data_IF_465433501077
#
_entry.id   IF_465433501077
#
_cell.length_a   1.000
_cell.length_b   1.000
_cell.length_c   1.000
_cell.angle_alpha   90.00
_cell.angle_beta   90.00
_cell.angle_gamma   90.00
#
_symmetry.space_group_name_H-M   'P 1'
#
loop_
_entity.id
_entity.type
_entity.pdbx_description
1 polymer ?
#
# COMPACT_ATOMS: atom_id res chain seq x y z
N UNK A 1 46.22 32.67 19.45
CA UNK A 1 44.64 33.04 18.93
C UNK A 1 43.91 31.88 20.06
N UNK A 2 43.37 32.36 20.52
CA UNK A 2 42.34 31.37 21.34
C UNK A 2 41.06 31.29 20.63
N UNK A 3 40.51 32.18 19.98
CA UNK A 3 39.17 31.84 19.23
C UNK A 3 39.61 31.84 17.34
N UNK A 4 38.76 30.73 16.76
CA UNK A 4 38.99 31.02 14.91
C UNK A 4 38.45 32.13 14.42
N UNK A 5 37.03 33.07 15.28
CA UNK A 5 36.28 34.33 14.22
C UNK A 5 36.02 34.99 15.56
N UNK A 6 36.20 35.93 15.90
CA UNK A 6 35.45 37.49 16.62
C UNK A 6 34.11 37.36 15.55
N UNK A 7 32.49 37.43 16.02
CA UNK A 7 31.88 37.64 15.71
C UNK A 7 31.18 39.47 16.04
N UNK A 8 31.01 39.93 15.31
CA UNK A 8 30.80 41.85 15.57
C UNK A 8 29.27 42.12 14.64
N UNK A 9 28.58 42.84 15.44
CA UNK A 9 27.24 42.35 14.89
C UNK A 9 26.37 43.29 15.74
N UNK A 10 25.32 43.62 14.97
CA UNK A 10 24.29 44.76 16.34
C UNK A 10 23.12 44.03 16.73
N UNK A 11 22.57 44.64 17.70
CA UNK A 11 22.14 43.66 18.99
C UNK A 11 20.78 43.64 17.86
N UNK A 12 20.09 43.73 16.56
CA UNK A 12 18.77 43.54 16.08
C UNK A 12 19.34 42.37 15.11
N UNK A 13 20.94 42.19 14.87
CA UNK A 13 21.12 41.00 14.01
C UNK A 13 21.66 39.55 14.76
N UNK A 14 21.21 39.37 16.24
CA UNK A 14 21.36 38.64 17.16
C UNK A 14 21.46 37.48 16.99
N UNK A 15 19.88 37.30 15.87
CA UNK A 15 19.17 35.74 15.32
C UNK A 15 20.51 35.15 14.53
N UNK A 16 20.98 36.10 13.64
CA UNK A 16 21.59 35.62 12.59
C UNK A 16 23.41 35.52 12.90
N UNK A 17 23.66 36.14 14.34
CA UNK A 17 24.98 35.80 14.66
C UNK A 17 25.01 34.17 15.56
N UNK A 18 23.60 34.17 16.24
CA UNK A 18 23.91 32.85 17.11
C UNK A 18 23.25 31.68 16.33
N UNK A 19 22.51 31.98 14.73
CA UNK A 19 22.71 30.90 13.59
C UNK A 19 23.94 30.37 13.05
N UNK A 20 24.62 31.73 12.65
CA UNK A 20 25.99 32.13 12.07
C UNK A 20 27.26 30.73 12.81
N UNK A 21 27.08 31.46 14.43
CA UNK A 21 27.73 30.42 14.94
C UNK A 21 27.95 28.89 15.18
N UNK A 22 26.79 28.59 15.20
CA UNK A 22 26.33 27.16 15.40
C UNK A 22 26.48 26.48 14.23
N UNK A 23 26.58 26.95 12.88
CA UNK A 23 26.88 27.11 11.22
C UNK A 23 28.58 26.46 11.13
N UNK A 24 29.34 27.35 11.73
CA UNK A 24 30.23 27.37 11.92
C UNK A 24 30.77 26.40 13.16
N UNK A 25 30.85 26.33 14.18
CA UNK A 25 31.28 24.82 14.89
C UNK A 25 30.82 23.85 14.56
N UNK A 26 29.85 23.54 14.00
CA UNK A 26 29.45 22.40 13.44
C UNK A 26 29.73 21.88 12.09
N UNK A 27 30.62 22.76 11.63
CA UNK A 27 30.91 22.57 9.99
C UNK A 27 32.76 21.18 10.48
N UNK A 28 32.39 20.21 9.88
CA UNK A 28 33.44 19.35 9.64
C UNK A 28 34.08 19.72 8.21
N UNK A 29 35.33 20.01 8.25
CA UNK A 29 35.96 19.96 7.20
C UNK A 29 36.59 19.01 6.25
N UNK A 30 36.87 19.03 5.33
CA UNK A 30 37.22 17.70 3.94
C UNK A 30 38.62 17.25 4.50
N UNK A 31 37.97 15.91 4.91
CA UNK A 31 39.28 15.16 5.10
C UNK A 31 40.48 15.30 4.20
N UNK A 32 40.05 15.34 2.87
CA UNK A 32 41.61 15.60 1.87
C UNK A 32 42.17 17.33 2.50
N UNK A 33 41.41 18.11 3.10
CA UNK A 33 41.86 19.73 3.13
C UNK A 33 42.46 19.73 4.50
N UNK A 34 41.95 18.79 5.50
CA UNK A 34 42.58 18.66 6.74
C UNK A 34 44.18 17.93 6.45
N UNK A 35 45.23 19.14 7.40
CA UNK A 35 46.61 18.73 7.45
C UNK A 35 47.41 19.89 5.96
N UNK A 36 46.44 19.53 4.55
CA UNK A 36 46.62 21.24 4.10
C UNK A 36 47.58 22.12 4.31
N UNK A 37 48.11 22.91 3.75
CA UNK A 37 48.74 24.15 4.26
C UNK A 37 47.43 24.80 3.18
N UNK A 38 46.87 25.73 4.35
CA UNK A 38 45.84 26.59 4.66
C UNK A 38 46.57 28.29 4.88
N UNK A 39 45.83 29.12 4.93
CA UNK A 39 46.20 30.70 5.16
C UNK A 39 47.04 31.01 6.88
N UNK A 40 46.77 30.18 7.75
CA UNK A 40 47.12 29.94 9.14
C UNK A 40 47.94 29.05 9.63
N UNK A 41 48.39 28.21 8.33
CA UNK A 41 49.00 26.61 8.63
C UNK A 41 48.08 25.80 8.25
N UNK A 42 48.66 24.38 8.83
CA UNK A 42 47.84 23.40 8.44
C UNK A 42 46.57 23.10 9.14
N UNK A 43 45.37 23.25 7.93
CA UNK A 43 43.61 23.45 7.41
C UNK A 43 43.39 21.73 9.29
N UNK A 44 42.73 22.79 10.30
CA UNK A 44 42.66 21.66 11.11
C UNK A 44 40.92 21.02 11.28
N UNK A 45 40.80 19.54 11.99
CA UNK A 45 39.58 18.89 11.26
C UNK A 45 38.67 19.83 11.87
N UNK A 46 38.13 20.83 12.21
CA UNK A 46 37.17 21.51 12.85
C UNK A 46 37.87 23.36 12.86
N UNK A 47 36.56 24.40 12.58
CA UNK A 47 36.86 25.55 12.78
C UNK A 47 37.40 26.08 13.65
N UNK A 48 37.15 25.71 14.89
CA UNK A 48 37.75 26.31 15.97
C UNK A 48 36.21 26.71 16.88
N UNK A 49 36.37 27.50 18.20
CA UNK A 49 35.48 28.11 18.87
C UNK A 49 35.42 29.10 18.15
N UNK A 50 34.11 29.99 18.29
CA UNK A 50 33.49 31.43 17.84
C UNK A 50 33.43 32.45 19.39
N UNK A 51 33.68 33.33 19.04
CA UNK A 51 33.47 34.73 19.63
C UNK A 51 32.51 35.30 19.55
N UNK A 52 31.38 35.36 20.55
CA UNK A 52 30.51 36.40 19.98
C UNK A 52 30.20 37.29 21.24
N UNK A 53 29.96 38.66 21.23
CA UNK A 53 30.18 39.41 21.86
C UNK A 53 28.35 39.20 22.61
N UNK A 54 28.48 39.52 23.70
CA UNK A 54 27.33 38.98 24.81
C UNK A 54 25.82 38.44 24.68
N UNK A 55 25.83 37.85 25.20
CA UNK A 55 24.47 37.05 25.87
C UNK A 55 25.01 36.73 27.52
N UNK A 56 26.19 36.75 27.54
CA UNK A 56 26.66 36.09 29.01
C UNK A 56 26.90 37.82 30.03
N UNK A 57 26.05 38.77 30.43
CA UNK A 57 25.65 38.84 31.86
C UNK A 57 26.95 39.93 32.13
N UNK A 58 26.39 40.20 33.41
CA UNK A 58 25.88 41.75 34.16
C UNK A 58 26.79 42.95 34.03
N UNK A 59 26.35 43.98 34.95
CA UNK A 59 26.89 45.36 35.25
C UNK A 59 28.36 45.51 36.18
N UNK A 60 29.57 45.47 35.17
CA UNK A 60 30.68 46.13 36.06
C UNK A 60 31.63 46.81 35.02
N UNK A 61 31.97 47.99 35.04
CA UNK A 61 33.42 48.43 34.74
C UNK A 61 34.29 48.31 33.30
N UNK A 62 34.55 47.44 33.21
CA UNK A 62 35.67 47.52 32.40
C UNK A 62 35.68 46.36 30.78
N UNK A 63 34.33 46.75 30.35
CA UNK A 63 33.70 46.37 29.11
C UNK A 63 34.98 46.70 28.05
N UNK A 64 35.39 47.58 27.74
CA UNK A 64 36.48 48.06 26.99
C UNK A 64 37.81 46.98 26.81
N UNK A 65 37.99 46.65 27.83
CA UNK A 65 39.43 45.96 27.58
C UNK A 65 39.19 44.42 27.57
N UNK A 66 38.17 43.90 28.14
CA UNK A 66 37.78 42.08 27.96
C UNK A 66 37.60 42.36 26.19
N UNK A 67 36.45 43.34 25.42
CA UNK A 67 36.41 43.10 23.78
C UNK A 67 37.99 43.46 23.53
N UNK A 68 38.66 44.36 23.64
CA UNK A 68 40.10 44.30 22.93
C UNK A 68 41.03 43.06 23.31
N UNK A 69 40.88 42.60 24.15
CA UNK A 69 41.98 41.12 24.93
C UNK A 69 40.89 40.17 23.68
N UNK A 70 40.05 39.64 23.55
CA UNK A 70 39.61 38.75 22.50
C UNK A 70 39.26 39.44 21.00
N UNK A 71 39.13 40.77 20.43
CA UNK A 71 39.85 41.03 19.19
C UNK A 71 41.02 40.66 18.66
N UNK A 72 41.82 40.94 20.02
CA UNK A 72 43.06 40.59 19.97
C UNK A 72 43.65 38.51 19.60
N UNK A 73 42.99 38.11 20.65
CA UNK A 73 42.94 36.61 20.56
C UNK A 73 42.62 36.12 19.52
N UNK A 74 41.34 36.54 18.51
CA UNK A 74 40.67 36.10 17.54
C UNK A 74 41.71 36.34 16.21
N UNK A 75 41.48 34.83 15.69
CA UNK A 75 42.77 34.64 14.31
C UNK A 75 41.58 35.50 13.24
N UNK A 76 40.33 35.72 13.18
CA UNK A 76 39.67 36.86 12.08
C UNK A 76 38.90 37.61 12.68
N UNK A 77 38.00 38.51 11.92
CA UNK A 77 36.81 39.14 12.84
C UNK A 77 35.77 39.08 11.16
N UNK A 78 34.49 38.35 11.82
CA UNK A 78 33.55 38.23 11.13
C UNK A 78 32.45 39.10 11.48
N UNK A 79 32.05 40.42 10.32
CA UNK A 79 31.16 41.28 10.69
C UNK A 79 29.88 41.08 10.02
N UNK A 80 28.41 40.72 10.78
CA UNK A 80 27.07 40.91 10.43
C UNK A 80 27.19 42.12 9.48
N UNK A 81 26.58 42.38 8.17
CA UNK A 81 26.28 43.15 7.82
C UNK A 81 24.75 43.63 7.33
N UNK A 82 24.52 44.96 7.79
CA UNK A 82 23.15 45.31 7.96
C UNK A 82 23.03 46.90 8.12
N UNK A 83 22.03 47.39 7.63
CA UNK A 83 21.34 48.40 7.93
C UNK A 83 21.28 49.07 9.38
N UNK A 84 21.29 48.05 10.39
CA UNK A 84 21.56 48.18 11.76
C UNK A 84 23.22 48.36 11.84
N UNK A 85 24.17 47.49 12.05
CA UNK A 85 25.23 47.02 11.85
C UNK A 85 25.89 48.34 11.33
N UNK A 86 25.88 48.61 9.82
CA UNK A 86 26.50 50.03 9.25
C UNK A 86 26.08 51.55 10.28
N UNK A 87 25.44 51.37 11.10
CA UNK A 87 24.90 52.58 11.88
C UNK A 87 25.18 52.49 13.01
N UNK A 88 25.84 51.29 13.87
CA UNK A 88 26.13 50.93 14.77
C UNK A 88 28.13 51.74 15.20
N UNK A 89 27.82 52.53 15.99
CA UNK A 89 29.33 53.03 16.50
C UNK A 89 29.99 51.95 17.50
N UNK A 90 29.34 50.86 17.96
CA UNK A 90 30.00 49.80 18.12
C UNK A 90 30.76 48.93 17.43
N UNK A 91 30.01 48.78 16.79
CA UNK A 91 30.33 47.77 15.42
C UNK A 91 31.36 48.03 14.69
N UNK A 92 31.58 49.45 14.07
CA UNK A 92 32.74 50.31 13.48
C UNK A 92 33.80 50.60 15.02
N UNK A 93 33.29 50.76 15.80
CA UNK A 93 34.72 50.72 16.78
C UNK A 93 35.07 49.22 17.05
N UNK A 94 34.60 48.54 17.18
CA UNK A 94 35.24 46.92 17.20
C UNK A 94 36.10 46.83 15.69
N UNK A 95 35.67 46.95 14.74
CA UNK A 95 36.24 46.73 13.09
C UNK A 95 37.50 47.94 13.47
N UNK A 96 37.52 48.95 14.05
CA UNK A 96 39.00 50.05 14.02
C UNK A 96 39.56 49.04 14.81
N UNK A 97 39.41 48.60 15.87
CA UNK A 97 40.28 48.22 17.02
C UNK A 97 40.81 46.56 16.73
N UNK A 98 40.30 46.00 14.98
CA UNK A 98 40.80 45.06 14.56
C UNK A 98 41.77 45.20 13.76
N UNK A 99 41.26 45.98 12.79
CA UNK A 99 42.38 46.61 12.03
C UNK A 99 44.10 47.25 12.33
N UNK A 100 43.84 47.98 13.78
CA UNK A 100 45.23 48.36 14.37
C UNK A 100 45.45 47.11 14.51
N UNK A 101 45.24 45.75 14.94
CA UNK A 101 46.14 45.09 14.78
C UNK A 101 46.57 44.50 13.59
N UNK A 102 46.71 44.68 12.52
CA UNK A 102 47.74 44.42 11.24
C UNK A 102 46.96 43.14 10.43
N UNK A 103 45.27 43.30 11.16
CA UNK A 103 45.35 41.99 10.14
C UNK A 103 43.93 42.24 9.31
N UNK A 104 43.75 43.28 8.57
CA UNK A 104 43.03 44.17 7.50
C UNK A 104 42.86 42.84 6.39
N UNK A 105 43.38 42.00 6.14
CA UNK A 105 43.13 40.67 5.46
C UNK A 105 42.23 39.79 5.75
N UNK A 106 41.78 40.21 7.13
CA UNK A 106 41.19 39.00 7.78
C UNK A 106 39.45 38.79 8.35
N UNK A 107 39.59 40.55 7.99
CA UNK A 107 37.52 41.29 7.97
C UNK A 107 36.70 40.49 7.19
N UNK A 108 35.84 39.56 7.16
CA UNK A 108 34.57 39.25 6.57
C UNK A 108 33.69 39.72 7.09
N UNK A 109 32.95 40.16 5.47
CA UNK A 109 31.23 40.29 5.53
C UNK A 109 30.71 39.34 5.37
N UNK A 110 29.54 39.18 6.05
CA UNK A 110 28.18 38.39 6.36
C UNK A 110 27.09 39.48 5.94
N UNK A 111 27.03 39.56 4.79
CA UNK A 111 25.53 40.38 4.65
C UNK A 111 24.61 39.18 5.00
N UNK A 112 23.54 40.03 5.75
CA UNK A 112 22.25 39.45 6.22
C UNK A 112 20.58 40.56 5.63
N UNK A 113 21.22 42.26 5.41
CA UNK A 113 19.99 42.34 5.08
C UNK A 113 20.99 44.03 4.46
N UNK A 114 19.76 44.27 3.44
CA UNK A 114 20.62 45.51 3.22
C UNK A 114 21.36 45.80 1.86
N UNK A 115 21.04 46.93 1.18
CA UNK A 115 21.93 46.72 -0.02
C UNK A 115 23.92 46.91 0.00
N UNK A 116 24.49 46.62 -0.55
CA UNK A 116 25.49 46.30 -0.43
C UNK A 116 26.58 47.84 -0.61
N UNK A 117 26.26 48.82 0.14
CA UNK A 117 26.78 49.73 0.33
C UNK A 117 27.32 50.32 1.45
N UNK A 118 28.20 51.32 1.36
CA UNK A 118 28.36 51.89 2.96
C UNK A 118 27.73 52.57 3.91
N UNK A 119 26.54 53.19 3.18
CA UNK A 119 25.10 53.61 3.70
C UNK A 119 24.40 52.61 4.44
N UNK A 120 24.35 51.60 3.64
CA UNK A 120 23.09 50.94 3.96
C UNK A 120 23.51 49.37 4.54
N UNK A 121 24.83 48.95 4.45
CA UNK A 121 25.06 47.78 4.77
C UNK A 121 26.46 47.05 5.83
N UNK A 122 27.63 48.41 5.00
CA UNK A 122 28.86 47.94 5.73
C UNK A 122 29.19 48.83 6.94
N UNK A 123 29.70 48.44 7.94
CA UNK A 123 30.14 49.91 8.93
C UNK A 123 31.52 50.74 7.86
N UNK A 124 31.51 52.22 8.59
CA UNK A 124 32.41 52.65 7.45
C UNK A 124 34.01 52.37 7.39
N UNK A 125 34.27 51.92 8.68
CA UNK A 125 35.72 51.54 8.84
C UNK A 125 36.20 50.37 7.85
N UNK A 126 35.38 49.69 7.53
CA UNK A 126 35.30 48.51 6.47
C UNK A 126 35.80 48.62 4.96
N UNK A 127 35.87 50.03 4.71
CA UNK A 127 35.94 50.44 3.08
C UNK A 127 37.24 51.28 3.36
N UNK A 128 37.72 51.64 4.31
CA UNK A 128 39.02 53.09 4.31
C UNK A 128 39.74 53.03 3.47
N UNK A 129 40.03 51.80 2.46
CA UNK A 129 41.20 52.08 1.27
C UNK A 129 40.38 51.78 0.06
N UNK A 130 39.27 52.14 0.06
CA UNK A 130 38.83 51.87 -1.43
C UNK A 130 38.59 50.44 -2.15
N UNK A 131 39.10 49.68 -1.48
CA UNK A 131 38.96 47.59 -1.78
C UNK A 131 37.42 47.81 -1.21
N UNK A 132 36.71 47.05 -2.03
CA UNK A 132 35.30 46.03 -1.34
C UNK A 132 35.80 45.11 -0.60
N UNK A 133 34.98 44.92 0.63
CA UNK A 133 35.81 43.45 1.79
C UNK A 133 34.99 42.44 0.79
N UNK A 134 36.03 41.36 0.86
CA UNK A 134 35.28 40.24 0.82
C UNK A 134 34.09 39.34 1.68
N UNK A 135 32.81 39.92 1.09
CA UNK A 135 31.27 39.83 1.47
C UNK A 135 31.03 38.44 1.09
N UNK A 136 30.41 37.82 2.08
CA UNK A 136 29.54 36.54 1.66
C UNK A 136 27.95 36.85 1.88
N UNK A 137 26.95 36.81 0.89
CA UNK A 137 25.68 37.44 1.01
C UNK A 137 24.69 36.62 1.01
N UNK A 138 24.10 36.44 2.40
CA UNK A 138 23.00 35.17 3.26
C UNK A 138 21.62 35.73 2.25
N UNK A 139 21.22 36.81 1.67
CA UNK A 139 20.35 36.81 1.57
C UNK A 139 19.70 35.99 -0.25
N UNK A 140 18.47 35.88 0.02
CA UNK A 140 17.57 35.49 -1.13
C UNK A 140 17.98 35.81 -2.36
N UNK A 141 18.15 37.41 -2.55
CA UNK A 141 18.98 37.72 -4.02
C UNK A 141 20.22 37.51 -4.37
N UNK A 142 21.06 36.95 -2.88
CA UNK A 142 22.39 36.59 -3.22
C UNK A 142 22.98 35.57 -3.38
N UNK A 143 24.00 34.78 -2.82
CA UNK A 143 24.50 33.54 -2.88
C UNK A 143 23.08 32.45 -2.25
N UNK A 144 22.96 33.26 -0.97
CA UNK A 144 21.91 32.15 -0.38
C UNK A 144 22.81 31.88 0.72
N UNK A 145 22.11 31.80 2.12
CA UNK A 145 22.48 31.40 3.73
C UNK A 145 23.41 30.29 3.31
N UNK A 146 23.11 29.06 2.94
CA UNK A 146 24.60 27.92 2.44
C UNK A 146 25.35 27.96 2.19
N UNK A 147 25.10 28.54 1.04
CA UNK A 147 26.33 29.16 0.07
C UNK A 147 27.39 30.02 0.67
N UNK A 148 26.81 31.13 0.96
CA UNK A 148 27.16 31.86 2.10
C UNK A 148 28.02 31.58 3.18
N UNK A 149 27.29 30.79 3.72
CA UNK A 149 28.42 30.03 5.17
C UNK A 149 29.98 29.19 4.38
N UNK A 150 29.53 28.92 3.31
CA UNK A 150 30.67 27.82 2.26
C UNK A 150 31.50 28.75 1.93
N UNK A 151 30.97 29.63 1.25
CA UNK A 151 32.41 31.37 0.92
C UNK A 151 32.84 31.35 2.18
N UNK A 152 32.03 31.78 2.93
CA UNK A 152 32.54 32.30 4.58
C UNK A 152 33.67 31.44 5.02
N UNK A 153 33.33 30.55 5.20
CA UNK A 153 34.57 28.75 5.50
C UNK A 153 35.99 28.82 4.61
N UNK A 154 35.42 28.88 3.49
CA UNK A 154 36.27 29.25 2.37
C UNK A 154 37.31 30.18 2.66
N UNK A 155 37.00 31.34 2.77
CA UNK A 155 37.72 32.66 3.17
C UNK A 155 38.34 32.44 4.55
N UNK A 156 37.91 31.83 5.68
CA UNK A 156 38.54 31.64 6.55
C UNK A 156 39.47 30.53 7.03
N UNK A 157 39.36 29.40 6.14
CA UNK A 157 40.23 28.31 5.85
C UNK A 157 41.55 28.59 4.90
N UNK A 158 41.01 29.70 3.68
CA UNK A 158 42.09 30.42 3.04
C UNK A 158 42.11 29.09 1.37
N UNK A 159 40.72 28.73 1.26
CA UNK A 159 40.70 27.50 0.34
C UNK A 159 39.79 27.90 -0.69
N UNK A 160 39.90 27.50 -1.99
CA UNK A 160 38.91 28.00 -3.32
C UNK A 160 37.80 26.93 -2.88
N UNK A 161 36.78 28.55 -2.55
CA UNK A 161 35.09 28.08 -2.52
C UNK A 161 34.67 26.26 -3.16
N UNK A 162 35.05 26.62 -4.28
CA UNK A 162 34.85 25.43 -5.73
C UNK A 162 35.43 23.95 -4.68
N UNK A 163 36.37 23.60 -4.10
CA UNK A 163 36.90 23.07 -3.69
C UNK A 163 35.96 22.10 -2.16
N UNK A 164 34.69 22.74 -1.42
CA UNK A 164 33.99 22.79 -0.86
C UNK A 164 32.64 22.69 -1.31
N UNK A 165 32.08 23.18 -2.11
CA UNK A 165 30.53 22.76 -3.05
C UNK A 165 30.90 21.63 -4.24
N UNK A 166 31.56 21.22 -4.69
CA UNK A 166 31.67 20.00 -5.39
C UNK A 166 31.58 18.64 -4.33
N UNK A 167 32.26 19.00 -3.45
CA UNK A 167 31.76 17.55 -2.35
C UNK A 167 30.42 17.34 -1.85
N UNK A 168 29.53 18.41 -1.77
CA UNK A 168 28.11 18.58 -1.62
C UNK A 168 27.57 17.53 -1.85
N UNK A 169 27.76 18.46 -3.46
CA UNK A 169 27.13 17.87 -5.00
C UNK A 169 27.37 16.25 -4.85
N UNK A 170 28.65 15.94 -5.03
CA UNK A 170 28.68 14.49 -5.18
C UNK A 170 28.56 13.70 -4.00
N UNK A 171 28.16 13.90 -2.39
CA UNK A 171 27.45 13.67 -1.78
C UNK A 171 26.18 13.29 -2.05
N UNK A 172 25.60 13.97 -1.89
CA UNK A 172 23.87 13.93 -2.49
C UNK A 172 24.14 13.08 -4.14
N UNK A 173 24.72 13.39 -5.10
CA UNK A 173 24.75 12.36 -6.20
C UNK A 173 24.88 10.94 -5.94
N UNK A 174 25.92 10.75 -5.09
CA UNK A 174 26.43 9.43 -4.22
C UNK A 174 24.57 8.55 -3.63
N UNK A 175 24.19 9.42 -3.08
CA UNK A 175 23.00 9.19 -2.21
C UNK A 175 21.99 8.32 -3.64
N UNK A 176 21.73 9.51 -4.39
CA UNK A 176 20.55 9.34 -5.05
C UNK A 176 20.60 7.90 -6.09
N UNK A 177 22.46 7.75 -6.31
CA UNK A 177 22.42 6.53 -7.40
C UNK A 177 22.41 5.40 -6.72
N UNK A 178 22.70 5.69 -5.08
CA UNK A 178 22.44 4.22 -4.56
C UNK A 178 21.28 3.47 -4.20
N UNK A 179 19.96 4.40 -3.99
CA UNK A 179 18.85 4.59 -3.91
C UNK A 179 17.96 4.12 -4.91
N UNK A 180 18.28 4.81 -6.26
CA UNK A 180 17.96 4.54 -7.97
C UNK A 180 18.57 3.06 -8.23
N UNK A 181 19.96 2.37 -7.52
CA UNK A 181 20.32 0.81 -7.96
C UNK A 181 19.30 -0.17 -6.82
N UNK A 182 19.28 0.59 -5.47
CA UNK A 182 18.64 -0.57 -5.13
C UNK A 182 17.17 -0.27 -5.45
N UNK A 183 16.19 0.53 -6.00
CA UNK A 183 15.04 0.63 -6.29
C UNK A 183 14.98 -0.60 -7.38
N UNK A 184 16.32 -0.48 -8.76
CA UNK A 184 16.07 -1.17 -9.81
C UNK A 184 16.32 -2.66 -9.30
N UNK A 185 17.04 -2.80 -8.39
CA UNK A 185 17.16 -4.57 -7.96
C UNK A 185 16.03 -4.93 -7.13
N UNK A 186 15.10 -3.70 -6.37
CA UNK A 186 13.61 -4.45 -6.16
C UNK A 186 12.82 -4.33 -7.07
N UNK A 187 12.73 -4.01 -7.98
CA UNK A 187 11.78 -4.12 -8.88
C UNK A 187 12.05 -5.52 -9.43
N UNK A 188 13.71 -5.53 -9.96
CA UNK A 188 13.79 -6.77 -10.59
C UNK A 188 13.53 -8.65 -9.88
N UNK A 189 13.72 -8.20 -8.87
CA UNK A 189 13.19 -9.06 -7.92
C UNK A 189 11.62 -9.48 -7.99
N UNK A 190 10.89 -8.22 -7.85
CA UNK A 190 9.45 -8.01 -7.42
C UNK A 190 8.82 -8.42 -9.27
N UNK A 191 9.44 -8.39 -10.21
CA UNK A 191 8.68 -8.62 -11.25
C UNK A 191 9.52 -10.10 -11.62
N UNK A 192 10.72 -10.70 -11.35
CA UNK A 192 10.96 -11.89 -11.43
C UNK A 192 9.97 -13.06 -10.70
N UNK A 193 9.72 -12.33 -9.26
CA UNK A 193 8.59 -13.40 -8.70
C UNK A 193 7.19 -12.90 -9.48
N UNK A 194 6.77 -11.77 -9.71
CA UNK A 194 5.48 -11.99 -10.18
C UNK A 194 5.46 -12.92 -11.75
N UNK A 195 6.48 -12.88 -12.74
CA UNK A 195 6.52 -13.75 -13.79
C UNK A 195 6.40 -15.49 -12.59
N UNK A 196 7.59 -15.67 -12.36
CA UNK A 196 7.17 -17.20 -11.66
C UNK A 196 5.93 -17.48 -11.32
N UNK A 197 5.26 -16.62 -10.25
CA UNK A 197 3.88 -16.72 -9.82
C UNK A 197 3.13 -16.83 -10.78
N UNK A 198 2.92 -16.09 -12.00
CA UNK A 198 1.98 -15.93 -13.21
C UNK A 198 2.71 -17.41 -13.87
N UNK A 199 3.64 -17.95 -14.74
CA UNK A 199 3.42 -19.02 -14.81
C UNK A 199 2.88 -20.19 -14.01
N UNK A 200 3.39 -20.13 -12.27
CA UNK A 200 2.91 -21.35 -11.87
C UNK A 200 1.24 -21.12 -12.05
N UNK A 201 0.31 -20.39 -12.14
CA UNK A 201 -1.28 -19.91 -11.85
C UNK A 201 -1.24 -20.57 -13.28
N UNK A 202 -0.61 -20.15 -14.55
CA UNK A 202 -1.13 -20.84 -16.04
C UNK A 202 -0.65 -22.23 -16.19
N UNK A 203 0.02 -22.82 -15.64
CA UNK A 203 0.23 -24.33 -15.59
C UNK A 203 -0.75 -25.19 -14.71
N UNK A 204 -1.24 -24.33 -13.70
CA UNK A 204 -2.45 -24.85 -12.85
C UNK A 204 -3.40 -25.10 -13.84
N UNK A 205 -3.77 -23.94 -14.35
CA UNK A 205 -4.89 -23.61 -14.92
C UNK A 205 -4.77 -24.73 -16.05
N UNK A 206 -4.10 -24.99 -16.88
CA UNK A 206 -3.81 -25.40 -18.10
C UNK A 206 -4.24 -27.14 -17.42
N UNK A 207 -3.70 -27.56 -16.22
CA UNK A 207 -3.71 -28.81 -15.56
C UNK A 207 -5.46 -28.76 -15.33
N UNK A 208 -5.88 -28.02 -15.02
CA UNK A 208 -7.15 -27.60 -14.48
C UNK A 208 -8.25 -27.78 -15.74
N UNK A 209 -8.04 -27.30 -16.69
CA UNK A 209 -8.49 -27.76 -18.07
C UNK A 209 -8.82 -28.74 -18.79
N UNK A 210 -7.45 -29.27 -18.88
CA UNK A 210 -7.04 -30.73 -19.21
C UNK A 210 -7.89 -31.94 -18.77
N UNK A 211 -8.48 -31.51 -17.16
CA UNK A 211 -8.83 -32.33 -16.45
C UNK A 211 -10.24 -32.32 -16.92
N UNK A 212 -10.66 -31.08 -16.97
CA UNK A 212 -12.17 -30.73 -17.23
C UNK A 212 -12.83 -31.60 -18.92
N UNK A 213 -12.02 -31.32 -19.87
CA UNK A 213 -12.31 -31.57 -21.42
C UNK A 213 -12.00 -33.62 -20.92
N UNK A 214 -11.25 -33.88 -20.24
CA UNK A 214 -11.25 -35.10 -20.07
C UNK A 214 -12.76 -35.93 -19.45
N UNK A 215 -12.99 -34.96 -18.24
CA UNK A 215 -14.23 -35.42 -17.52
C UNK A 215 -15.56 -35.26 -18.47
N UNK A 216 -15.31 -34.15 -19.14
CA UNK A 216 -16.92 -33.21 -20.04
C UNK A 216 -16.35 -34.93 -21.16
N UNK A 217 -15.51 -35.30 -21.76
CA UNK A 217 -15.66 -36.76 -22.17
C UNK A 217 -16.20 -37.87 -21.93
N UNK A 218 -15.81 -37.85 -20.44
CA UNK A 218 -16.13 -38.87 -19.78
C UNK A 218 -17.63 -38.84 -19.34
N UNK A 219 -17.66 -38.07 -18.79
CA UNK A 219 -19.42 -37.27 -18.47
C UNK A 219 -21.07 -37.53 -19.71
N UNK A 220 -20.06 -36.80 -20.19
CA UNK A 220 -20.99 -36.62 -21.53
C UNK A 220 -21.00 -37.65 -22.79
N UNK A 221 -19.30 -37.55 -23.18
CA UNK A 221 -19.75 -38.78 -24.67
C UNK A 221 -18.99 -40.40 -24.59
N UNK A 222 -18.91 -40.65 -23.36
CA UNK A 222 -18.74 -42.11 -23.09
C UNK A 222 -19.77 -42.70 -22.41
N UNK A 223 -20.04 -41.91 -21.60
CA UNK A 223 -21.59 -42.13 -20.76
C UNK A 223 -22.41 -42.61 -21.57
N UNK A 224 -22.90 -41.61 -22.26
CA UNK A 224 -23.90 -41.41 -23.35
C UNK A 224 -23.76 -42.45 -24.06
N UNK A 225 -22.67 -42.93 -24.70
CA UNK A 225 -21.95 -44.47 -25.65
C UNK A 225 -22.45 -45.66 -24.35
N UNK A 226 -21.96 -45.68 -23.13
CA UNK A 226 -22.38 -46.82 -22.10
C UNK A 226 -24.09 -46.75 -22.07
N UNK A 227 -24.54 -46.04 -22.06
CA UNK A 227 -26.01 -45.71 -21.34
C UNK A 227 -26.51 -46.31 -22.53
N UNK A 228 -26.51 -46.52 -24.16
CA UNK A 228 -26.92 -46.63 -25.41
C UNK A 228 -26.34 -48.29 -25.60
N UNK A 229 -25.68 -48.62 -25.09
CA UNK A 229 -25.11 -50.47 -24.66
C UNK A 229 -25.00 -50.98 -24.15
N UNK A 230 -26.04 -50.51 -22.63
CA UNK A 230 -26.22 -50.66 -21.88
C UNK A 230 -25.34 -51.61 -20.89
N UNK A 231 -24.17 -50.80 -20.83
CA UNK A 231 -23.18 -50.89 -19.83
C UNK A 231 -23.26 -50.12 -18.32
N UNK A 232 -24.09 -50.29 -17.68
CA UNK A 232 -24.30 -49.71 -16.81
C UNK A 232 -23.32 -50.30 -15.25
N UNK A 233 -22.05 -51.12 -15.53
CA UNK A 233 -21.12 -51.82 -15.11
C UNK A 233 -20.32 -50.46 -15.07
N UNK A 234 -19.74 -50.04 -16.48
CA UNK A 234 -18.67 -49.18 -16.73
C UNK A 234 -19.05 -47.45 -16.47
N UNK A 235 -20.13 -47.77 -16.52
CA UNK A 235 -20.79 -46.01 -16.38
C UNK A 235 -20.16 -45.81 -14.80
N UNK A 236 -20.37 -46.93 -14.04
CA UNK A 236 -20.12 -46.69 -12.58
C UNK A 236 -18.92 -46.30 -12.35
N UNK A 237 -18.23 -47.20 -13.28
CA UNK A 237 -16.43 -47.08 -12.99
C UNK A 237 -16.01 -45.36 -13.48
N UNK A 238 -16.81 -45.27 -14.24
CA UNK A 238 -16.51 -43.64 -14.66
C UNK A 238 -17.07 -42.46 -13.50
N UNK A 239 -18.19 -42.91 -13.14
CA UNK A 239 -19.22 -42.32 -12.60
C UNK A 239 -18.36 -42.32 -10.42
N UNK A 240 -17.37 -42.85 -10.32
CA UNK A 240 -16.67 -43.18 -9.04
C UNK A 240 -15.72 -42.26 -9.39
N UNK A 241 -14.88 -42.63 -10.74
CA UNK A 241 -13.81 -41.61 -10.79
C UNK A 241 -13.93 -39.90 -10.95
N UNK A 242 -15.18 -39.44 -11.18
CA UNK A 242 -15.91 -37.95 -11.41
C UNK A 242 -15.87 -37.81 -10.16
N UNK A 243 -16.43 -38.48 -9.15
CA UNK A 243 -16.75 -38.01 -7.70
C UNK A 243 -15.46 -38.25 -7.10
N UNK A 244 -14.69 -39.14 -7.16
CA UNK A 244 -13.48 -38.88 -6.47
C UNK A 244 -12.40 -37.69 -7.11
N UNK A 245 -12.91 -37.38 -7.94
CA UNK A 245 -12.31 -36.09 -8.57
C UNK A 245 -12.58 -34.84 -8.00
N UNK A 246 -13.78 -34.99 -8.23
CA UNK A 246 -14.54 -33.39 -7.71
C UNK A 246 -14.75 -33.64 -6.17
N UNK A 247 -14.36 -34.05 -5.26
CA UNK A 247 -13.81 -34.12 -3.98
C UNK A 247 -12.35 -33.84 -3.70
N UNK A 248 -11.77 -33.80 -4.24
CA UNK A 248 -10.55 -33.27 -3.93
C UNK A 248 -10.06 -31.87 -4.43
N UNK A 249 -11.17 -30.89 -4.81
CA UNK A 249 -11.35 -29.84 -5.25
C UNK A 249 -12.42 -28.72 -4.78
N UNK A 250 -11.58 -27.60 -3.74
CA UNK A 250 -12.20 -26.70 -3.01
C UNK A 250 -12.95 -26.01 -4.30
N UNK A 251 -14.87 -25.96 -4.07
CA UNK A 251 -16.07 -25.32 -4.54
C UNK A 251 -15.25 -24.00 -4.73
N UNK A 252 -14.73 -23.54 -3.56
CA UNK A 252 -14.35 -21.97 -3.95
C UNK A 252 -13.68 -21.12 -4.59
N UNK A 253 -12.54 -21.92 -5.13
CA UNK A 253 -11.41 -21.97 -6.31
C UNK A 253 -11.82 -21.97 -7.47
N UNK A 254 -13.11 -22.39 -7.98
CA UNK A 254 -13.09 -23.36 -9.01
C UNK A 254 -14.28 -22.02 -9.59
N UNK A 255 -14.04 -22.01 -11.14
CA UNK A 255 -14.94 -21.39 -12.00
C UNK A 255 -16.40 -21.67 -11.83
N UNK A 256 -17.19 -20.75 -12.16
CA UNK A 256 -18.53 -20.88 -12.40
C UNK A 256 -19.20 -21.86 -13.47
N UNK A 257 -18.61 -21.83 -14.52
CA UNK A 257 -18.84 -22.92 -15.38
C UNK A 257 -18.24 -24.67 -14.96
N UNK A 258 -17.17 -24.32 -14.17
CA UNK A 258 -16.46 -25.65 -13.91
C UNK A 258 -17.81 -26.40 -12.41
N UNK A 259 -18.31 -25.46 -11.50
CA UNK A 259 -19.47 -25.82 -10.82
C UNK A 259 -20.56 -26.52 -11.38
N UNK A 260 -20.88 -25.49 -12.48
CA UNK A 260 -22.47 -25.72 -13.13
C UNK A 260 -22.15 -27.08 -13.80
N UNK A 261 -20.71 -27.78 -14.54
CA UNK A 261 -20.62 -28.68 -15.11
C UNK A 261 -20.31 -29.96 -13.87
N UNK A 262 -19.67 -29.95 -12.66
CA UNK A 262 -19.65 -30.44 -11.40
C UNK A 262 -21.24 -30.74 -11.18
N UNK A 263 -22.00 -29.86 -10.77
CA UNK A 263 -23.68 -30.00 -10.40
C UNK A 263 -24.22 -30.90 -11.23
N UNK A 264 -24.11 -30.53 -12.53
CA UNK A 264 -25.19 -31.10 -13.18
C UNK A 264 -25.10 -32.74 -13.69
N UNK A 265 -23.62 -33.11 -13.48
CA UNK A 265 -22.83 -34.75 -13.25
C UNK A 265 -23.29 -35.44 -12.26
N UNK A 266 -23.13 -34.60 -10.56
CA UNK A 266 -23.56 -34.89 -9.44
C UNK A 266 -25.22 -35.34 -9.24
N UNK A 267 -25.34 -34.66 -10.07
CA UNK A 267 -27.17 -34.65 -10.17
C UNK A 267 -27.67 -35.77 -11.24
N UNK A 268 -26.24 -35.95 -12.06
CA UNK A 268 -26.56 -37.37 -13.04
C UNK A 268 -26.28 -38.49 -12.37
N UNK A 269 -25.11 -38.10 -11.79
CA UNK A 269 -24.80 -39.57 -11.14
C UNK A 269 -25.68 -40.23 -10.22
N UNK A 270 -26.40 -39.39 -9.37
CA UNK A 270 -27.37 -39.58 -8.00
C UNK A 270 -28.60 -39.99 -8.52
N UNK A 271 -28.90 -39.38 -9.55
CA UNK A 271 -30.10 -40.02 -10.39
C UNK A 271 -30.23 -41.82 -10.19
N UNK A 272 -28.46 -41.92 -11.00
CA UNK A 272 -28.44 -43.41 -12.32
C UNK A 272 -28.27 -44.49 -10.41
N UNK A 273 -27.75 -43.94 -9.48
CA UNK A 273 -27.28 -44.56 -8.12
C UNK A 273 -28.85 -44.53 -7.49
N UNK A 274 -29.51 -43.77 -7.77
CA UNK A 274 -31.40 -43.91 -6.94
C UNK A 274 -31.63 -45.11 -8.07
N UNK A 275 -31.59 -45.27 -9.27
CA UNK A 275 -32.39 -46.02 -9.97
C UNK A 275 -32.04 -47.63 -9.70
N UNK A 276 -30.71 -47.89 -9.23
CA UNK A 276 -30.06 -48.92 -9.09
C UNK A 276 -29.87 -49.09 -7.28
N UNK A 277 -31.23 -48.64 -6.75
CA UNK A 277 -31.59 -48.45 -5.40
C UNK A 277 -30.63 -48.46 -4.14
N UNK A 278 -29.65 -47.32 -4.34
CA UNK A 278 -28.15 -47.37 -3.68
C UNK A 278 -28.30 -45.95 -3.31
N UNK A 279 -29.24 -45.71 -2.24
CA UNK A 279 -30.06 -44.81 -1.79
C UNK A 279 -28.36 -43.80 -1.17
N UNK A 280 -27.59 -44.60 -0.55
CA UNK A 280 -26.70 -44.25 0.30
C UNK A 280 -25.49 -42.82 -0.33
N UNK A 281 -25.75 -43.85 -1.77
CA UNK A 281 -24.32 -43.12 -2.43
C UNK A 281 -25.20 -42.20 -3.55
N UNK A 282 -26.57 -42.38 -3.64
CA UNK A 282 -27.44 -41.32 -4.22
C UNK A 282 -27.81 -39.94 -3.68
N UNK A 283 -27.36 -40.33 -1.58
CA UNK A 283 -27.60 -39.26 -1.34
C UNK A 283 -26.31 -38.61 -0.94
N UNK A 284 -24.99 -39.37 -1.20
CA UNK A 284 -23.83 -38.32 -1.28
C UNK A 284 -23.82 -37.56 -2.45
N UNK A 285 -24.11 -38.51 -3.67
CA UNK A 285 -23.96 -37.13 -5.25
C UNK A 285 -25.35 -36.17 -4.73
N UNK A 286 -25.79 -36.02 -4.23
CA UNK A 286 -26.90 -35.04 -4.51
C UNK A 286 -26.36 -34.20 -3.30
N UNK A 287 -26.14 -34.23 -1.92
CA UNK A 287 -25.45 -33.25 -1.36
C UNK A 287 -24.58 -33.28 -1.90
N UNK A 288 -23.01 -33.46 -2.38
CA UNK A 288 -21.79 -32.81 -3.57
C UNK A 288 -22.54 -31.64 -4.27
N UNK A 289 -23.75 -32.14 -5.17
CA UNK A 289 -24.25 -31.37 -5.87
C UNK A 289 -24.97 -30.47 -5.58
N UNK A 290 -25.74 -30.10 -3.95
CA UNK A 290 -26.55 -29.32 -3.68
C UNK A 290 -25.07 -27.82 -3.28
N UNK A 291 -24.06 -28.54 -2.74
CA UNK A 291 -23.04 -27.66 -2.03
C UNK A 291 -22.44 -26.63 -3.51
N UNK A 292 -22.61 -27.72 -4.55
CA UNK A 292 -21.69 -26.48 -6.14
C UNK A 292 -23.07 -25.93 -6.54
N UNK A 293 -24.50 -26.25 -6.25
CA UNK A 293 -25.76 -25.21 -6.88
C UNK A 293 -25.76 -24.50 -5.84
N UNK A 294 -25.27 -24.41 -4.50
CA UNK A 294 -25.14 -23.48 -3.19
C UNK A 294 -24.24 -22.48 -3.64
N UNK A 295 -23.26 -22.80 -3.81
CA UNK A 295 -21.89 -21.74 -3.84
C UNK A 295 -22.28 -21.07 -5.54
N UNK A 296 -22.95 -21.82 -6.42
CA UNK A 296 -23.23 -20.65 -7.85
C UNK A 296 -24.22 -19.80 -7.21
N UNK A 297 -25.40 -19.86 -6.28
CA UNK A 297 -26.43 -19.33 -6.21
C UNK A 297 -25.72 -18.06 -4.90
N UNK A 298 -25.04 -18.50 -4.18
CA UNK A 298 -24.56 -17.58 -2.78
C UNK A 298 -23.20 -16.40 -3.89
N UNK A 299 -22.74 -16.72 -5.24
CA UNK A 299 -22.03 -15.33 -6.03
C UNK A 299 -23.25 -14.82 -6.85
N UNK A 300 -24.34 -15.75 -7.12
CA UNK A 300 -25.33 -14.34 -7.92
C UNK A 300 -26.75 -14.67 -7.36
N UNK A 301 -27.29 -14.77 -6.13
CA UNK A 301 -28.61 -14.42 -5.70
C UNK A 301 -29.90 -13.87 -6.32
N UNK A 302 -29.79 -13.36 -7.67
CA UNK A 302 -30.68 -12.70 -8.09
C UNK A 302 -30.90 -13.69 -9.85
N UNK A 303 -29.84 -14.91 -9.80
CA UNK A 303 -29.82 -15.40 -10.88
C UNK A 303 -31.08 -16.64 -10.72
N UNK A 304 -32.38 -16.24 -10.85
CA UNK A 304 -33.52 -17.57 -11.10
C UNK A 304 -33.35 -19.17 -11.82
N UNK A 305 -32.25 -19.28 -12.60
CA UNK A 305 -31.84 -20.40 -12.67
C UNK A 305 -30.76 -21.09 -11.75
N UNK A 306 -30.10 -20.49 -11.48
CA UNK A 306 -29.14 -21.21 -9.95
C UNK A 306 -29.73 -21.18 -8.77
N UNK A 307 -30.87 -20.77 -8.28
CA UNK A 307 -32.30 -20.69 -7.41
C UNK A 307 -32.81 -21.82 -8.03
N UNK A 308 -33.37 -22.35 -9.04
CA UNK A 308 -33.78 -23.58 -9.61
C UNK A 308 -32.91 -24.86 -9.46
N UNK A 309 -32.16 -24.81 -9.86
CA UNK A 309 -30.91 -25.61 -10.15
C UNK A 309 -30.26 -26.33 -8.58
N UNK A 310 -30.07 -25.31 -7.65
CA UNK A 310 -30.03 -25.94 -6.33
C UNK A 310 -31.63 -26.19 -5.51
N UNK A 311 -32.38 -25.63 -6.08
CA UNK A 311 -34.40 -26.34 -5.59
C UNK A 311 -34.08 -27.53 -5.73
N UNK A 312 -34.00 -27.94 -7.57
CA UNK A 312 -33.66 -29.60 -7.77
C UNK A 312 -33.09 -30.41 -6.64
N UNK A 313 -31.45 -30.12 -6.53
CA UNK A 313 -31.05 -30.74 -5.55
C UNK A 313 -31.31 -30.75 -3.88
N UNK A 314 -32.42 -29.89 -3.66
CA UNK A 314 -33.22 -30.07 -2.65
C UNK A 314 -34.02 -31.14 -2.28
N UNK A 315 -34.93 -31.09 -3.52
CA UNK A 315 -35.43 -31.94 -4.19
C UNK A 315 -35.59 -33.49 -3.69
N UNK A 316 -34.56 -33.50 -4.83
CA UNK A 316 -33.50 -34.99 -4.75
C UNK A 316 -33.20 -35.93 -3.70
N UNK A 317 -32.40 -34.54 -2.66
CA UNK A 317 -32.47 -34.90 -1.42
C UNK A 317 -33.20 -35.58 -0.35
N UNK A 318 -34.23 -34.90 -0.57
CA UNK A 318 -35.63 -34.67 0.58
C UNK A 318 -36.29 -36.25 -0.10
N UNK A 319 -36.14 -36.26 -1.32
CA UNK A 319 -36.93 -37.97 -2.35
C UNK A 319 -35.94 -38.85 -1.52
N UNK A 320 -34.79 -39.08 -1.81
CA UNK A 320 -33.92 -40.03 -1.41
C UNK A 320 -34.14 -40.28 0.10
N UNK A 321 -34.25 -39.13 1.15
CA UNK A 321 -34.46 -39.59 2.30
C UNK A 321 -35.39 -40.14 3.13
N UNK A 322 -37.20 -39.77 1.95
CA UNK A 322 -38.47 -40.41 2.21
C UNK A 322 -38.59 -41.92 1.64
N UNK A 323 -37.37 -42.01 0.46
CA UNK A 323 -37.22 -43.45 0.18
C UNK A 323 -36.31 -44.40 1.02
N UNK A 324 -35.60 -44.21 1.97
CA UNK A 324 -35.28 -44.13 3.33
C UNK A 324 -35.73 -44.39 4.29
N UNK A 325 -37.00 -44.26 4.21
CA UNK A 325 -37.78 -43.98 4.95
C UNK A 325 -37.67 -43.05 6.59
N UNK A 326 -36.48 -42.29 6.41
CA UNK A 326 -36.00 -40.84 7.07
C UNK A 326 -37.37 -39.73 7.28
N UNK A 327 -38.29 -40.05 7.41
CA UNK A 327 -39.19 -39.16 7.04
C UNK A 327 -38.85 -37.62 7.85
N UNK A 328 -38.12 -37.27 8.92
CA UNK A 328 -37.78 -36.17 9.78
C UNK A 328 -36.91 -35.33 8.79
N UNK A 329 -35.44 -36.21 7.90
CA UNK A 329 -34.80 -35.66 6.96
C UNK A 329 -35.68 -34.93 5.54
N UNK A 330 -36.32 -35.82 5.26
CA UNK A 330 -37.08 -35.39 3.96
C UNK A 330 -38.07 -34.29 4.29
N UNK A 331 -38.29 -34.69 5.80
CA UNK A 331 -39.41 -32.77 5.86
C UNK A 331 -38.63 -31.93 5.83
N UNK A 332 -37.22 -31.48 6.07
CA UNK A 332 -36.54 -30.94 6.22
C UNK A 332 -35.99 -30.06 4.76
N UNK A 333 -35.67 -31.37 3.87
CA UNK A 333 -35.42 -31.11 2.55
C UNK A 333 -36.11 -30.51 1.54
N UNK A 334 -37.86 -31.21 1.62
CA UNK A 334 -38.28 -30.74 0.72
C UNK A 334 -39.54 -29.72 1.12
N UNK A 335 -39.27 -29.17 2.76
CA UNK A 335 -39.66 -27.60 3.30
C UNK A 335 -38.62 -26.82 2.32
N UNK A 336 -37.66 -26.97 2.61
CA UNK A 336 -36.49 -26.07 2.07
C UNK A 336 -36.75 -25.59 0.02
N UNK A 337 -36.82 -27.35 -0.92
CA UNK A 337 -37.30 -26.68 -2.14
C UNK A 337 -38.67 -26.03 -2.10
N UNK A 338 -39.84 -26.40 -1.64
CA UNK A 338 -41.25 -25.20 -1.27
C UNK A 338 -40.95 -23.57 -1.17
N UNK A 339 -39.59 -23.79 0.02
CA UNK A 339 -39.43 -22.26 0.31
C UNK A 339 -38.70 -21.57 -1.24
N UNK A 340 -37.65 -22.63 -1.86
CA UNK A 340 -36.92 -21.72 -2.87
C UNK A 340 -37.53 -21.92 -4.02
N UNK A 341 -38.77 -22.56 -3.83
CA UNK A 341 -39.56 -22.78 -5.12
C UNK A 341 -40.19 -21.65 -5.02
N UNK A 342 -41.00 -21.43 -3.70
CA UNK A 342 -41.76 -19.80 -3.55
C UNK A 342 -41.12 -18.38 -3.88
N UNK A 343 -39.52 -18.84 -3.44
CA UNK A 343 -39.17 -17.55 -3.88
C UNK A 343 -38.34 -17.69 -5.18
N UNK A 344 -38.54 -18.52 -6.35
CA UNK A 344 -38.41 -18.71 -7.61
C UNK A 344 -39.72 -18.14 -7.92
N UNK A 345 -40.46 -18.70 -7.98
CA UNK A 345 -41.52 -18.29 -8.78
C UNK A 345 -42.38 -16.93 -9.16
N UNK A 346 -41.65 -15.87 -8.11
CA UNK A 346 -42.09 -14.46 -8.32
C UNK A 346 -40.91 -14.01 -9.26
N UNK A 347 -39.62 -14.78 -9.44
CA UNK A 347 -38.80 -13.75 -10.45
C UNK A 347 -38.56 -14.40 -11.76
N UNK A 348 -39.82 -14.78 -12.35
CA UNK A 348 -39.99 -14.82 -13.57
C UNK A 348 -41.57 -15.41 -13.28
N UNK A 349 -42.05 -14.12 -13.72
CA UNK A 349 -44.09 -14.92 -13.63
C UNK A 349 -44.53 -15.61 -14.94
N UNK A 350 -43.83 -15.30 -16.19
CA UNK A 350 -44.07 -15.87 -17.47
C UNK A 350 -43.46 -17.47 -17.62
N UNK A 351 -42.14 -17.70 -16.78
CA UNK A 351 -42.01 -18.84 -16.38
C UNK A 351 -43.04 -20.06 -15.79
N UNK A 352 -43.65 -20.64 -16.59
CA UNK A 352 -44.43 -21.45 -16.47
C UNK A 352 -43.88 -22.86 -15.58
N UNK A 353 -42.83 -23.29 -15.89
CA UNK A 353 -42.08 -24.13 -15.49
C UNK A 353 -41.68 -23.94 -14.04
N UNK A 354 -40.96 -22.98 -13.77
CA UNK A 354 -40.99 -22.42 -12.60
C UNK A 354 -42.00 -21.92 -11.47
N UNK A 355 -43.27 -21.87 -12.22
CA UNK A 355 -44.63 -21.20 -11.42
C UNK A 355 -45.19 -23.30 -10.77
N UNK A 356 -44.78 -24.09 -12.02
CA UNK A 356 -45.18 -25.54 -11.38
C UNK A 356 -44.18 -25.83 -10.32
N UNK A 357 -43.01 -25.61 -10.04
CA UNK A 357 -42.19 -26.49 -9.09
C UNK A 357 -43.08 -25.57 -7.20
N UNK A 358 -43.59 -24.67 -7.47
CA UNK A 358 -44.63 -24.22 -5.61
C UNK A 358 -45.26 -25.44 -5.97
N UNK A 359 -46.29 -25.45 -6.60
CA UNK A 359 -47.02 -27.30 -7.12
C UNK A 359 -46.91 -28.21 -6.65
N UNK A 360 -45.11 -28.88 -7.22
CA UNK A 360 -45.06 -29.98 -6.93
C UNK A 360 -44.16 -29.52 -5.40
N UNK A 361 -44.03 -28.53 -4.67
CA UNK A 361 -43.93 -28.43 -3.87
C UNK A 361 -44.24 -28.89 -2.49
N UNK A 362 -45.62 -27.97 -3.07
CA UNK A 362 -46.87 -28.46 -1.69
C UNK A 362 -47.29 -30.24 -2.24
N UNK A 363 -47.29 -30.61 -2.99
CA UNK A 363 -47.64 -32.03 -3.44
C UNK A 363 -46.65 -32.86 -3.05
N UNK A 364 -45.17 -32.52 -2.67
CA UNK A 364 -44.28 -33.82 -1.99
C UNK A 364 -44.45 -33.84 -0.20
N UNK A 365 -45.11 -32.27 -0.21
CA UNK A 365 -44.60 -32.03 1.38
C UNK A 365 -46.63 -32.67 2.12
N UNK A 366 -46.98 -32.64 0.88
CA UNK A 366 -48.71 -33.33 1.03
C UNK A 366 -48.40 -35.09 1.22
N UNK A 367 -47.59 -35.62 0.27
CA UNK A 367 -47.43 -36.84 0.14
C UNK A 367 -46.55 -37.51 1.58
N UNK A 368 -45.66 -36.68 1.83
CA UNK A 368 -44.71 -37.04 3.07
C UNK A 368 -45.27 -36.94 4.22
N UNK A 369 -46.67 -36.07 4.49
CA UNK A 369 -47.20 -35.59 5.88
C UNK A 369 -48.22 -36.84 6.05
N UNK A 370 -49.23 -37.16 4.78
CA UNK A 370 -50.25 -38.29 4.32
C UNK A 370 -49.54 -39.62 4.98
N UNK A 371 -47.92 -39.77 4.65
CA UNK A 371 -46.91 -40.77 4.95
C UNK A 371 -46.99 -41.22 7.08
N UNK A 372 -47.05 -39.60 7.44
CA UNK A 372 -46.47 -39.40 9.12
C UNK A 372 -47.94 -39.49 9.67
N UNK A 373 -49.22 -39.85 9.02
CA UNK A 373 -50.07 -39.48 9.07
C UNK A 373 -50.95 -38.31 9.67
N UNK A 374 -50.30 -37.10 9.32
CA UNK A 374 -50.68 -35.49 9.44
C UNK A 374 -51.47 -35.32 8.41
N UNK A 375 -52.83 -35.91 8.01
CA UNK A 375 -53.87 -36.03 7.54
C UNK A 375 -54.43 -34.32 7.59
N UNK A 376 -54.42 -33.64 8.02
CA UNK A 376 -54.87 -32.34 7.95
C UNK A 376 -53.68 -31.36 7.49
N UNK A 377 -52.14 -31.67 7.75
CA UNK A 377 -51.51 -31.11 7.43
C UNK A 377 -51.10 -31.57 5.69
N UNK A 378 -51.30 -33.00 5.42
CA UNK A 378 -51.31 -33.34 3.83
C UNK A 378 -52.76 -32.44 3.50
N UNK A 379 -53.88 -32.55 3.74
CA UNK A 379 -54.86 -31.71 3.11
C UNK A 379 -54.97 -30.27 3.11
N UNK A 380 -53.82 -29.42 3.95
CA UNK A 380 -53.53 -28.32 3.64
C UNK A 380 -52.98 -27.70 2.59
N UNK A 381 -51.69 -29.06 2.53
CA UNK A 381 -50.92 -28.81 1.22
C UNK A 381 -51.71 -29.18 -0.15
N UNK A 382 -52.26 -30.26 -0.37
CA UNK A 382 -53.39 -30.41 -1.14
C UNK A 382 -53.86 -29.11 -1.49
N UNK A 383 -54.56 -28.11 -0.67
CA UNK A 383 -55.59 -27.22 -1.17
C UNK A 383 -54.74 -26.18 -1.53
N UNK A 384 -53.51 -26.10 -1.64
CA UNK A 384 -52.52 -24.92 -1.63
C UNK A 384 -52.40 -25.10 -3.27
N UNK A 385 -52.06 -26.27 -3.56
CA UNK A 385 -51.55 -26.55 -4.93
C UNK A 385 -52.50 -26.75 -5.92
N UNK A 386 -54.01 -26.99 -5.24
CA UNK A 386 -54.83 -27.43 -6.03
C UNK A 386 -55.77 -25.24 -6.36
N UNK A 387 -55.32 -24.43 -5.61
CA UNK A 387 -55.80 -23.46 -5.42
C UNK A 387 -54.71 -22.74 -6.48
N UNK A 388 -53.22 -23.03 -6.61
CA UNK A 388 -52.63 -22.82 -7.74
C UNK A 388 -53.07 -22.85 -9.22
N UNK A 389 -53.20 -24.84 -9.37
CA UNK A 389 -53.90 -24.94 -10.27
C UNK A 389 -55.06 -23.94 -10.93
N UNK A 390 -55.98 -23.91 -9.99
CA UNK A 390 -57.22 -22.61 -10.13
C UNK A 390 -56.89 -21.95 -10.93
N UNK A 391 -56.14 -20.85 -10.03
CA UNK A 391 -55.47 -19.78 -10.63
C UNK A 391 -55.01 -19.71 -11.96
N UNK A 392 -54.09 -20.72 -12.32
CA UNK A 392 -53.65 -20.91 -13.38
C UNK A 392 -54.68 -21.31 -14.40
N UNK A 393 -55.44 -22.32 -14.62
CA UNK A 393 -56.59 -22.15 -15.69
C UNK A 393 -57.78 -20.94 -15.56
N UNK A 394 -57.75 -20.17 -14.44
CA UNK A 394 -58.18 -18.88 -14.87
C UNK A 394 -57.58 -17.85 -15.62
N UNK A 395 -56.23 -17.60 -15.69
CA UNK A 395 -55.12 -16.85 -16.80
C UNK A 395 -55.53 -17.48 -18.34
N UNK A 396 -55.75 -18.72 -18.63
CA UNK A 396 -55.88 -19.12 -19.91
C UNK A 396 -57.52 -19.05 -20.55
#
# INVERSE_FOLDING_TARGET
MRYCVFLSYSHNDAHWARWLMRKLESYRVPKRLVGTHGRDGPIPARLGVVFRDRDELPTAGDLSTTIKEALSESAALVVICSPASARSQWVDAEVRSFLSTGRADRVFCFIVEGEPTVDNCFPPSTIENGNEPLAADARAEGDGKDRAVLKLIAGLLGVGYDTLVQREAQRRNRRLALVAAASVAGMAITSSLAVTAHLARNDAQRRQAQAEDLLGFMMGDLRGKLTKVGRIDLMRSVDDKATKYFAELDPRDLSDRALEEQARSLTGIGQVRLEDANHAEAMKAFREAHERTTALYDRKPDDGQRLFDRAQTEYWIGYVAWQQGNLEEAQRWLTRYRDSALQLAPMDPKNFDWQKEVAYGYHNLAVLQEARGDHEGAERAMKRELELFHAWAKQR
#
